data_IF_407136253290
#
_entry.id   IF_407136253290
#
_cell.length_a   1.000
_cell.length_b   1.000
_cell.length_c   1.000
_cell.angle_alpha   90.00
_cell.angle_beta   90.00
_cell.angle_gamma   90.00
#
_symmetry.space_group_name_H-M   'P 1'
#
loop_
_entity.id
_entity.type
_entity.pdbx_description
1 polymer ?
#
# COMPACT_ATOMS: atom_id res chain seq x y z
N UNK A 1 50.45 -15.95 55.69
CA UNK A 1 51.62 -15.92 54.27
C UNK A 1 51.44 -16.71 53.42
N UNK A 2 51.64 -16.75 52.71
CA UNK A 2 51.47 -15.94 51.59
C UNK A 2 50.74 -16.20 49.83
N UNK A 3 49.82 -15.83 48.98
CA UNK A 3 49.68 -15.91 47.59
C UNK A 3 48.37 -16.97 47.10
N UNK A 4 48.23 -15.79 46.12
CA UNK A 4 47.66 -15.98 45.06
C UNK A 4 46.19 -15.13 44.72
N UNK A 5 46.77 -14.12 43.70
CA UNK A 5 46.80 -13.42 42.50
C UNK A 5 45.10 -13.29 41.99
N UNK A 6 44.94 -11.50 42.17
CA UNK A 6 44.14 -10.94 40.98
C UNK A 6 44.15 -11.04 39.96
N UNK A 7 43.25 -12.18 39.81
CA UNK A 7 42.73 -11.59 37.99
C UNK A 7 41.92 -10.74 37.98
N UNK A 8 42.34 -9.56 37.02
CA UNK A 8 42.04 -8.77 36.29
C UNK A 8 41.60 -9.33 34.96
N UNK A 9 40.63 -9.58 34.42
CA UNK A 9 40.35 -9.96 33.27
C UNK A 9 39.43 -8.69 32.69
N UNK A 10 39.83 -7.66 32.02
CA UNK A 10 39.68 -6.88 31.29
C UNK A 10 39.07 -7.29 30.18
N UNK A 11 37.54 -7.62 29.62
CA UNK A 11 36.88 -7.95 27.70
C UNK A 11 36.36 -6.83 27.98
N UNK A 12 36.59 -5.85 26.61
CA UNK A 12 36.19 -4.58 26.20
C UNK A 12 35.63 -5.53 24.87
N UNK A 13 34.04 -5.81 24.88
CA UNK A 13 33.66 -6.13 22.97
C UNK A 13 32.27 -4.94 23.35
N UNK A 14 32.10 -3.76 22.66
CA UNK A 14 31.02 -3.08 22.44
C UNK A 14 30.79 -4.04 21.33
N UNK A 15 29.60 -4.35 21.40
CA UNK A 15 28.87 -4.85 20.40
C UNK A 15 27.52 -3.42 20.29
N UNK A 16 27.48 -2.64 19.34
CA UNK A 16 26.73 -2.32 19.09
C UNK A 16 25.70 -2.90 18.33
N UNK A 17 24.48 -3.79 19.03
CA UNK A 17 23.46 -4.24 18.06
C UNK A 17 22.30 -3.38 17.75
N UNK A 18 22.56 -2.54 17.12
CA UNK A 18 21.36 -1.64 16.72
C UNK A 18 20.45 -2.33 16.13
N UNK A 19 19.49 -3.11 17.39
CA UNK A 19 17.99 -3.51 16.93
C UNK A 19 17.51 -2.43 16.10
N UNK A 20 17.37 -1.61 15.37
CA UNK A 20 16.40 -0.99 14.90
C UNK A 20 15.28 -2.21 14.79
N UNK A 21 14.33 -1.61 16.20
CA UNK A 21 13.12 -2.27 15.63
C UNK A 21 12.46 -1.10 15.59
N UNK A 22 12.11 -1.19 14.04
CA UNK A 22 11.21 -0.86 13.44
C UNK A 22 9.82 -1.07 13.91
N UNK A 23 9.14 0.06 14.87
CA UNK A 23 7.93 -0.43 14.93
C UNK A 23 7.06 -0.46 14.00
N UNK A 24 6.85 -1.43 13.42
CA UNK A 24 6.29 -0.91 12.03
C UNK A 24 4.47 -1.56 12.60
N UNK A 25 4.60 -0.28 12.63
CA UNK A 25 2.79 0.25 13.04
C UNK A 25 1.94 -0.23 11.67
N UNK A 26 0.90 -0.98 12.24
CA UNK A 26 0.11 -2.25 11.04
C UNK A 26 -0.26 -1.11 10.41
N UNK A 27 -0.19 -0.86 8.98
CA UNK A 27 -0.69 -0.19 8.00
C UNK A 27 -1.92 -0.76 8.28
N UNK A 28 -3.02 -0.73 8.41
CA UNK A 28 -4.69 -0.95 8.26
C UNK A 28 -4.67 -2.05 7.12
N UNK A 29 -4.31 -3.18 7.09
CA UNK A 29 -4.92 -3.86 6.32
C UNK A 29 -6.04 -3.40 5.90
N UNK A 30 -6.64 -3.47 4.48
CA UNK A 30 -7.83 -3.57 3.42
C UNK A 30 -8.37 -5.08 3.64
N UNK A 31 -8.76 -5.85 4.81
CA UNK A 31 -8.93 -7.21 4.89
C UNK A 31 -9.66 -8.19 3.72
N UNK A 32 -10.73 -6.71 3.07
CA UNK A 32 -11.47 -6.99 2.03
C UNK A 32 -10.97 -7.16 0.94
N UNK A 33 -9.98 -6.90 0.45
CA UNK A 33 -8.59 -6.79 -0.73
C UNK A 33 -7.97 -8.02 -0.47
N UNK A 34 -7.55 -8.06 0.54
CA UNK A 34 -6.80 -9.28 1.10
C UNK A 34 -7.39 -10.68 0.81
N UNK A 35 -8.63 -10.88 1.02
CA UNK A 35 -9.12 -12.39 1.29
C UNK A 35 -10.07 -12.52 0.64
N UNK A 36 -10.43 -11.70 -0.57
CA UNK A 36 -10.97 -11.76 -1.80
C UNK A 36 -10.39 -12.96 -2.48
N UNK A 37 -11.34 -14.09 -3.18
CA UNK A 37 -10.80 -15.27 -3.81
C UNK A 37 -10.18 -15.09 -5.23
N UNK A 38 -8.79 -15.90 -5.23
CA UNK A 38 -8.01 -15.75 -6.26
C UNK A 38 -9.22 -15.81 -7.90
N UNK A 39 -8.57 -14.99 -8.90
CA UNK A 39 -8.83 -14.78 -10.34
C UNK A 39 -10.33 -14.31 -10.04
N UNK A 40 -10.34 -13.39 -9.25
CA UNK A 40 -12.10 -12.42 -8.48
C UNK A 40 -11.70 -11.15 -9.62
N UNK A 41 -12.75 -10.56 -10.29
CA UNK A 41 -12.88 -9.67 -11.06
C UNK A 41 -13.91 -8.96 -10.20
N UNK A 42 -13.09 -7.78 -10.31
CA UNK A 42 -13.61 -6.37 -9.48
C UNK A 42 -13.43 -5.03 -10.45
N UNK A 43 -14.90 -4.40 -10.75
CA UNK A 43 -14.78 -3.25 -11.22
C UNK A 43 -14.81 -2.34 -10.30
N UNK A 44 -13.95 -1.13 -10.09
CA UNK A 44 -13.80 -0.10 -9.05
C UNK A 44 -13.90 1.33 -9.68
N UNK A 45 -14.51 2.93 -9.00
CA UNK A 45 -14.38 4.08 -9.94
C UNK A 45 -13.83 4.62 -9.28
N UNK A 46 -12.70 5.79 -9.73
CA UNK A 46 -12.04 6.75 -9.49
C UNK A 46 -13.08 7.57 -8.35
N UNK A 47 -13.24 7.66 -7.04
CA UNK A 47 -13.92 8.65 -6.28
C UNK A 47 -13.25 10.41 -6.76
N UNK A 48 -12.42 10.53 -7.25
CA UNK A 48 -12.43 12.28 -8.37
C UNK A 48 -11.74 11.57 -9.93
N UNK A 49 -12.62 12.62 -10.39
CA UNK A 49 -12.23 12.57 -11.95
C UNK A 49 -10.59 12.44 -12.54
N UNK A 50 -9.94 11.77 -13.05
CA UNK A 50 -8.39 12.77 -13.27
C UNK A 50 -8.65 14.12 -13.85
N UNK A 51 -7.23 14.59 -13.46
CA UNK A 51 -6.95 15.67 -14.38
C UNK A 51 -5.60 15.97 -13.55
N UNK A 52 -4.95 17.56 -14.59
CA UNK A 52 -3.62 17.68 -14.09
C UNK A 52 -3.48 17.60 -12.26
N UNK A 53 -4.15 18.10 -11.80
CA UNK A 53 -4.30 18.22 -10.46
C UNK A 53 -4.57 16.86 -9.44
N UNK A 54 -5.12 16.00 -9.89
CA UNK A 54 -5.53 14.88 -9.89
C UNK A 54 -5.09 13.48 -10.52
N UNK A 55 -3.53 13.26 -10.79
CA UNK A 55 -3.06 12.39 -11.30
C UNK A 55 -3.51 10.61 -10.99
N UNK A 56 -3.43 9.85 -11.93
CA UNK A 56 -3.81 8.40 -12.16
C UNK A 56 -3.15 7.92 -10.47
N UNK A 57 -2.19 8.05 -10.65
CA UNK A 57 -1.23 7.82 -9.29
C UNK A 57 -2.26 8.02 -7.70
N UNK A 58 -2.29 8.95 -7.87
CA UNK A 58 -3.11 9.38 -6.49
C UNK A 58 -4.45 9.68 -6.24
N UNK A 59 -5.18 9.17 -7.34
CA UNK A 59 -6.51 8.52 -7.33
C UNK A 59 -6.95 7.68 -6.76
N UNK A 60 -7.85 7.65 -5.66
CA UNK A 60 -8.50 6.65 -4.58
C UNK A 60 -9.82 5.64 -5.06
N UNK A 61 -10.05 4.59 -5.68
CA UNK A 61 -10.72 3.69 -5.99
C UNK A 61 -11.71 3.40 -5.30
N UNK A 62 -12.76 3.35 -5.38
CA UNK A 62 -14.28 2.70 -4.81
C UNK A 62 -15.13 1.30 -5.24
N UNK A 63 -14.61 0.45 -4.89
CA UNK A 63 -14.88 -1.02 -5.38
C UNK A 63 -16.19 -1.52 -4.42
N UNK A 64 -17.11 -1.16 -4.77
CA UNK A 64 -18.49 -1.96 -4.40
C UNK A 64 -18.60 -2.92 -4.12
N UNK A 65 -18.24 -3.94 -4.77
CA UNK A 65 -18.25 -5.39 -4.95
C UNK A 65 -17.41 -5.75 -3.54
N UNK A 66 -16.39 -5.19 -3.04
CA UNK A 66 -15.62 -5.73 -2.25
C UNK A 66 -15.38 -4.54 -0.82
N UNK A 67 -16.70 -3.86 -0.59
CA UNK A 67 -17.12 -2.95 0.16
C UNK A 67 -16.16 -1.92 0.43
N UNK A 68 -15.27 -1.14 -0.32
CA UNK A 68 -13.65 -0.97 0.38
C UNK A 68 -13.44 0.08 -1.13
N UNK A 69 -11.93 1.00 -0.68
CA UNK A 69 -11.99 2.37 -1.12
C UNK A 69 -10.19 2.45 -0.98
N UNK A 70 -9.30 2.84 -1.76
CA UNK A 70 -8.41 2.70 -1.58
C UNK A 70 -7.35 3.17 -2.86
N UNK A 71 -6.43 3.49 -2.74
CA UNK A 71 -5.38 3.64 -3.57
C UNK A 71 -4.73 2.71 -4.48
N UNK A 72 -4.67 2.70 -5.76
CA UNK A 72 -4.40 1.50 -6.61
C UNK A 72 -2.94 1.11 -5.96
N UNK A 73 -1.95 1.42 -5.74
CA UNK A 73 -0.91 1.16 -5.12
C UNK A 73 -1.33 0.00 -3.92
N UNK A 74 -2.06 0.38 -2.86
CA UNK A 74 -2.55 -0.67 -2.32
C UNK A 74 -3.34 -1.49 -2.77
N UNK A 75 -3.99 -1.27 -3.99
CA UNK A 75 -5.09 -2.38 -4.87
C UNK A 75 -3.84 -3.30 -5.04
N UNK A 76 -2.66 -2.95 -5.62
CA UNK A 76 -1.75 -3.93 -6.21
C UNK A 76 -1.05 -4.59 -4.95
N UNK A 77 -0.76 -3.64 -3.86
CA UNK A 77 0.35 -4.60 -3.22
C UNK A 77 -1.05 -5.75 -2.06
N UNK A 78 -1.90 -5.81 -2.52
CA UNK A 78 -2.94 -6.80 -2.12
C UNK A 78 -2.95 -7.74 -2.85
N UNK A 79 -2.73 -7.97 -4.05
CA UNK A 79 -2.09 -9.36 -4.67
C UNK A 79 -3.25 -8.91 -6.16
N UNK A 80 -3.73 -7.50 -6.00
CA UNK A 80 -4.27 -7.53 -7.10
C UNK A 80 -3.66 -7.11 -8.95
N UNK A 81 -4.17 -7.50 -9.76
CA UNK A 81 -3.91 -6.99 -11.37
C UNK A 81 -4.47 -5.88 -11.84
N UNK A 82 -4.60 -4.69 -12.16
CA UNK A 82 -4.91 -4.06 -13.01
C UNK A 82 -5.31 -4.80 -14.83
N UNK A 83 -6.50 -5.23 -14.87
CA UNK A 83 -6.91 -5.86 -16.42
C UNK A 83 -7.31 -4.51 -17.21
N UNK A 84 -8.24 -3.68 -17.36
CA UNK A 84 -8.02 -2.22 -17.70
C UNK A 84 -8.59 -1.18 -17.51
N UNK A 85 -8.25 -0.26 -18.22
CA UNK A 85 -8.93 1.42 -17.59
C UNK A 85 -10.26 2.09 -18.59
N UNK A 86 -11.13 2.26 -17.98
CA UNK A 86 -11.84 2.85 -18.97
C UNK A 86 -11.78 4.45 -18.45
N UNK A 87 -12.44 5.37 -19.43
CA UNK A 87 -11.95 6.48 -19.19
C UNK A 87 -13.08 7.10 -20.03
N UNK A 88 -13.67 7.56 -18.99
CA UNK A 88 -15.39 8.29 -19.48
C UNK A 88 -14.90 9.70 -20.05
N UNK A 89 -16.23 10.30 -20.22
CA UNK A 89 -16.45 11.59 -21.46
C UNK A 89 -15.81 12.47 -20.39
N UNK A 90 -15.09 13.37 -20.99
CA UNK A 90 -14.43 14.30 -21.01
C UNK A 90 -15.29 15.72 -20.21
N UNK A 91 -15.26 15.94 -19.02
CA UNK A 91 -16.14 17.26 -18.73
C UNK A 91 -14.63 18.08 -18.23
N UNK A 92 -15.12 19.76 -18.64
CA UNK A 92 -14.33 21.25 -18.07
C UNK A 92 -14.92 21.74 -16.84
N UNK A 93 -14.34 21.48 -15.95
CA UNK A 93 -14.76 21.74 -14.83
C UNK A 93 -14.08 23.15 -14.35
N UNK A 94 -14.37 24.60 -14.11
CA UNK A 94 -13.17 25.69 -14.09
C UNK A 94 -11.67 25.75 -14.62
N UNK A 95 -11.89 25.15 -16.37
CA UNK A 95 -10.65 25.66 -16.87
C UNK A 95 -10.00 24.32 -16.91
N UNK A 96 -10.44 23.28 -15.85
CA UNK A 96 -9.77 22.00 -15.75
C UNK A 96 -10.39 20.46 -16.42
N UNK A 97 -9.27 20.26 -17.30
CA UNK A 97 -10.04 18.91 -18.01
C UNK A 97 -10.07 17.84 -17.16
N UNK A 98 -11.30 17.70 -16.91
CA UNK A 98 -11.48 16.16 -15.54
C UNK A 98 -11.93 15.26 -16.75
N UNK A 99 -12.01 13.94 -16.08
CA UNK A 99 -12.30 12.60 -16.97
C UNK A 99 -12.70 11.46 -15.80
N UNK A 100 -13.87 11.37 -15.75
CA UNK A 100 -13.48 9.71 -14.49
C UNK A 100 -13.21 8.48 -14.87
N UNK A 101 -12.60 7.72 -14.15
CA UNK A 101 -12.08 6.37 -14.16
C UNK A 101 -12.62 5.11 -13.48
N UNK A 102 -12.83 4.16 -14.24
CA UNK A 102 -13.35 3.18 -14.15
C UNK A 102 -11.89 2.06 -14.21
N UNK A 103 -11.69 1.52 -13.46
CA UNK A 103 -10.81 0.33 -13.67
C UNK A 103 -11.38 -1.21 -13.66
N UNK A 104 -11.12 -2.18 -13.86
CA UNK A 104 -11.44 -2.97 -13.95
C UNK A 104 -9.97 -4.02 -13.29
N UNK A 105 -10.25 -4.48 -12.04
CA UNK A 105 -8.89 -5.84 -11.40
C UNK A 105 -9.33 -6.83 -11.57
N UNK A 106 -8.18 -8.17 -11.58
CA UNK A 106 -8.14 -9.42 -11.25
C UNK A 106 -7.49 -9.84 -9.71
N UNK A 107 -8.23 -10.38 -8.68
CA UNK A 107 -7.04 -11.15 -7.64
C UNK A 107 -6.27 -11.82 -8.56
N UNK A 108 -4.42 -12.10 -8.17
CA UNK A 108 -3.75 -12.98 -8.93
C UNK A 108 -3.54 -14.63 -7.80
N UNK A 109 -4.17 -14.12 -6.74
CA UNK A 109 -3.80 -15.46 -5.56
C UNK A 109 -4.40 -15.32 -4.70
#
# INVERSE_FOLDING_TARGET
MPRFALLFISVAAAVLSGCATVEEQPVPVNKPLVEAPSRTLVTCVSAKPLSAQDPFESLIFTCEQLETTAPLSEITDAGWRLESVSVGKESNLNGVISMPLTITIRKLF
#
